data_IF_824725500974
#
_entry.id   IF_824725500974
#
_cell.length_a   1.000
_cell.length_b   1.000
_cell.length_c   1.000
_cell.angle_alpha   90.00
_cell.angle_beta   90.00
_cell.angle_gamma   90.00
#
_symmetry.space_group_name_H-M   'P 1'
#
loop_
_entity.id
_entity.type
_entity.pdbx_description
1 polymer ?
#
# COMPACT_ATOMS: atom_id res chain seq x y z
N UNK A 1 51.55 -67.43 27.22
CA UNK A 1 50.34 -67.78 28.05
C UNK A 1 49.74 -67.16 29.03
N UNK A 2 48.52 -67.05 28.85
CA UNK A 2 47.75 -67.67 27.91
C UNK A 2 46.46 -66.27 28.05
N UNK A 3 45.27 -66.33 27.42
CA UNK A 3 44.12 -66.08 27.05
C UNK A 3 42.86 -65.66 28.16
N UNK A 4 41.97 -64.88 27.54
CA UNK A 4 40.71 -65.23 27.96
C UNK A 4 39.77 -64.72 28.94
N UNK A 5 38.41 -63.78 28.19
CA UNK A 5 37.26 -63.74 29.13
C UNK A 5 36.23 -65.01 29.16
N UNK A 6 35.60 -65.42 30.30
CA UNK A 6 34.34 -65.74 29.59
C UNK A 6 33.29 -64.95 30.01
N UNK A 7 31.87 -65.16 29.51
CA UNK A 7 31.00 -65.02 29.35
C UNK A 7 29.58 -66.05 29.63
N UNK A 8 28.86 -64.83 29.76
CA UNK A 8 26.69 -65.18 29.50
C UNK A 8 26.80 -65.67 31.37
N UNK A 9 25.67 -65.49 31.75
CA UNK A 9 23.91 -65.69 31.55
C UNK A 9 22.89 -64.95 32.03
N UNK A 10 22.09 -64.51 31.47
CA UNK A 10 20.68 -63.85 32.22
C UNK A 10 19.57 -64.92 33.16
N UNK A 11 18.40 -65.06 32.44
CA UNK A 11 17.12 -63.88 32.72
C UNK A 11 16.28 -63.78 34.20
N UNK A 12 15.58 -63.04 34.40
CA UNK A 12 14.23 -62.94 35.11
C UNK A 12 13.63 -61.56 35.20
N UNK A 13 12.56 -61.83 34.21
CA UNK A 13 10.96 -61.72 34.92
C UNK A 13 10.44 -60.38 35.95
N UNK A 14 10.26 -59.31 34.98
CA UNK A 14 8.58 -59.08 34.66
C UNK A 14 7.94 -58.41 35.86
N UNK A 15 6.75 -57.56 35.08
CA UNK A 15 5.82 -56.59 35.83
C UNK A 15 6.05 -55.77 36.60
N UNK A 16 5.80 -54.44 36.12
CA UNK A 16 5.21 -52.98 37.09
C UNK A 16 5.31 -51.54 36.03
N UNK A 17 4.20 -51.86 35.23
CA UNK A 17 4.47 -50.64 34.32
C UNK A 17 3.98 -49.49 35.13
N UNK A 18 4.56 -48.60 34.94
CA UNK A 18 3.72 -46.91 34.80
C UNK A 18 4.87 -46.22 33.72
N UNK A 19 4.43 -46.11 32.29
CA UNK A 19 4.28 -45.01 31.25
C UNK A 19 5.47 -44.84 30.96
N UNK A 20 6.57 -45.44 29.93
CA UNK A 20 7.18 -45.15 28.77
C UNK A 20 7.13 -44.30 28.42
N UNK A 21 7.97 -43.48 27.52
CA UNK A 21 8.46 -42.82 26.31
C UNK A 21 7.36 -41.60 25.70
N UNK A 22 8.04 -41.00 24.95
CA UNK A 22 8.52 -41.36 23.90
C UNK A 22 9.15 -40.22 23.63
N UNK A 23 10.89 -39.80 23.71
CA UNK A 23 11.92 -39.00 23.20
C UNK A 23 11.76 -39.43 21.58
N UNK A 24 11.37 -38.39 20.65
CA UNK A 24 11.52 -38.37 19.19
C UNK A 24 12.06 -39.53 18.82
N UNK A 25 11.28 -40.49 18.25
CA UNK A 25 11.54 -41.67 17.54
C UNK A 25 11.84 -40.77 15.90
N UNK A 26 12.52 -40.20 15.75
CA UNK A 26 13.19 -40.30 14.11
C UNK A 26 12.87 -41.60 13.92
N UNK A 27 11.80 -41.41 12.74
CA UNK A 27 11.47 -42.63 11.80
C UNK A 27 13.14 -42.38 10.65
N UNK A 28 13.55 -43.53 11.09
CA UNK A 28 14.23 -44.44 10.29
C UNK A 28 13.61 -45.38 9.67
N UNK A 29 13.01 -45.11 7.90
CA UNK A 29 12.37 -46.28 7.32
C UNK A 29 11.52 -45.63 6.35
N UNK A 30 12.24 -46.20 5.08
CA UNK A 30 10.85 -46.11 4.15
C UNK A 30 11.36 -45.05 2.73
N UNK A 31 11.90 -45.58 1.61
CA UNK A 31 11.99 -44.88 0.92
C UNK A 31 10.53 -44.98 -0.17
N UNK A 32 10.42 -43.74 -0.44
CA UNK A 32 8.91 -43.15 -0.99
C UNK A 32 8.16 -41.83 -1.01
N UNK A 33 8.71 -41.06 -1.67
CA UNK A 33 8.36 -39.59 -1.11
C UNK A 33 9.19 -38.70 -0.53
N UNK A 34 9.49 -37.65 -1.84
CA UNK A 34 10.06 -36.45 -1.24
C UNK A 34 9.83 -35.64 -0.42
N UNK A 35 10.87 -34.81 0.86
CA UNK A 35 9.21 -34.38 1.82
C UNK A 35 9.75 -33.11 0.87
N UNK A 36 8.39 -32.76 0.59
CA UNK A 36 7.80 -31.21 -0.06
C UNK A 36 7.55 -30.10 0.97
N UNK A 37 9.03 -29.52 0.79
CA UNK A 37 8.75 -27.95 1.57
C UNK A 37 7.74 -27.60 1.15
N UNK A 38 6.93 -27.48 1.73
CA UNK A 38 5.45 -26.71 1.60
C UNK A 38 5.75 -25.09 2.30
N UNK A 39 6.21 -24.35 0.91
CA UNK A 39 6.61 -22.72 1.85
C UNK A 39 5.13 -22.03 1.38
N UNK A 40 4.52 -22.19 2.51
CA UNK A 40 3.12 -21.39 2.78
C UNK A 40 3.50 -20.42 2.89
N UNK A 41 3.33 -19.26 1.43
CA UNK A 41 3.73 -18.01 1.43
C UNK A 41 2.31 -17.56 2.24
N UNK A 42 2.26 -17.23 3.53
CA UNK A 42 1.56 -16.22 4.05
C UNK A 42 1.50 -15.10 3.76
N UNK A 43 0.44 -14.02 2.67
CA UNK A 43 0.20 -13.16 2.98
C UNK A 43 -0.60 -12.81 3.69
N UNK A 44 0.12 -11.80 4.78
CA UNK A 44 -0.74 -11.76 5.68
C UNK A 44 -2.49 -10.82 5.30
N UNK A 45 -3.11 -11.59 5.53
CA UNK A 45 -5.21 -10.78 5.41
C UNK A 45 -5.42 -10.39 6.37
N UNK A 46 -5.27 -9.30 6.46
CA UNK A 46 -5.80 -8.66 7.84
C UNK A 46 -4.55 -7.36 8.77
N UNK A 47 -4.26 -6.65 7.76
CA UNK A 47 -3.95 -5.46 8.45
C UNK A 47 -4.28 -4.36 6.78
N UNK A 48 -4.64 -3.34 7.15
CA UNK A 48 -4.59 -1.94 6.07
C UNK A 48 -3.84 -1.44 6.65
N UNK A 49 -2.59 -2.13 6.05
CA UNK A 49 -1.06 -1.42 6.63
C UNK A 49 -0.39 -0.86 5.43
N UNK A 50 -0.40 0.71 5.44
CA UNK A 50 -0.19 1.22 4.56
C UNK A 50 1.36 1.69 4.46
N UNK A 51 2.45 1.67 3.65
CA UNK A 51 3.54 2.43 4.16
C UNK A 51 4.48 3.34 3.37
N UNK A 52 5.56 3.74 3.40
CA UNK A 52 5.92 5.03 2.85
C UNK A 52 7.06 4.48 1.11
N UNK A 53 6.91 4.82 0.47
CA UNK A 53 7.26 4.09 -0.93
C UNK A 53 8.49 3.87 -1.10
N UNK A 54 9.79 4.27 0.08
CA UNK A 54 10.95 3.95 0.00
C UNK A 54 10.72 2.53 0.62
N UNK A 55 10.36 2.15 1.89
CA UNK A 55 9.74 1.26 2.74
C UNK A 55 9.29 -0.24 1.73
N UNK A 56 8.21 0.02 0.82
CA UNK A 56 7.67 -0.70 -0.37
C UNK A 56 8.70 -0.94 -1.13
N UNK A 57 9.80 -0.38 -1.89
CA UNK A 57 10.47 -0.71 -2.52
C UNK A 57 11.68 -1.45 -2.23
N UNK A 58 12.04 -1.39 -1.28
CA UNK A 58 12.91 -1.83 -0.58
C UNK A 58 13.06 -3.22 0.28
N UNK A 59 11.90 -4.24 -0.33
CA UNK A 59 11.06 -4.98 0.42
C UNK A 59 12.09 -6.05 1.44
N UNK A 60 12.86 -5.82 2.79
CA UNK A 60 13.18 -6.73 3.37
C UNK A 60 12.21 -7.11 4.56
N UNK A 61 11.75 -8.21 3.87
CA UNK A 61 10.10 -8.68 4.78
C UNK A 61 10.63 -8.93 6.63
N UNK A 62 11.81 -9.08 7.19
CA UNK A 62 12.03 -9.59 8.82
C UNK A 62 11.81 -8.86 9.50
N UNK A 63 11.31 -7.65 9.34
CA UNK A 63 11.56 -6.53 10.47
C UNK A 63 9.91 -5.69 9.88
N UNK A 64 8.96 -5.93 10.33
CA UNK A 64 7.34 -5.08 10.38
C UNK A 64 7.80 -3.79 11.58
N UNK A 65 8.34 -2.89 11.23
CA UNK A 65 8.95 -1.80 12.85
C UNK A 65 7.95 -0.80 12.05
N UNK A 66 7.05 -0.27 11.18
CA UNK A 66 5.92 0.72 11.25
C UNK A 66 5.38 -0.31 9.96
N UNK A 67 4.02 -0.48 10.37
CA UNK A 67 2.76 -0.76 9.95
C UNK A 67 1.83 0.18 10.04
N UNK A 68 1.60 1.43 9.12
CA UNK A 68 0.68 2.60 9.26
C UNK A 68 -0.47 2.35 8.90
N UNK A 69 -1.81 2.60 9.77
CA UNK A 69 -3.56 2.75 8.92
C UNK A 69 -3.33 3.44 8.17
N UNK A 70 -3.76 3.81 6.86
CA UNK A 70 -4.24 4.50 5.93
C UNK A 70 -5.85 4.57 5.97
N UNK A 71 -6.18 5.77 5.95
CA UNK A 71 -7.99 5.75 5.66
C UNK A 71 -7.76 6.53 4.15
N UNK A 72 -7.11 6.57 3.88
CA UNK A 72 -7.12 7.78 2.68
C UNK A 72 -8.06 7.20 1.73
N UNK A 73 -8.83 8.29 1.05
CA UNK A 73 -10.23 8.24 0.54
C UNK A 73 -9.46 8.56 -0.99
N UNK A 74 -10.23 7.45 -2.00
CA UNK A 74 -9.66 7.60 -3.56
C UNK A 74 -10.21 8.44 -4.28
N UNK A 75 -10.17 8.79 -5.75
CA UNK A 75 -10.44 9.39 -7.24
C UNK A 75 -12.13 9.72 -6.62
N UNK A 76 -12.84 8.43 -6.51
CA UNK A 76 -14.58 8.46 -6.78
C UNK A 76 -15.05 8.89 -5.70
N UNK A 77 -14.24 9.24 -4.27
CA UNK A 77 -14.43 9.67 -3.27
C UNK A 77 -14.82 11.69 -3.30
N UNK A 78 -13.11 11.62 -3.89
CA UNK A 78 -13.18 13.38 -3.79
C UNK A 78 -13.88 13.99 -4.83
N UNK A 79 -14.43 13.72 -6.04
CA UNK A 79 -15.22 13.84 -7.35
C UNK A 79 -16.42 14.05 -7.21
N UNK A 80 -16.99 13.04 -5.79
CA UNK A 80 -18.46 13.71 -5.58
C UNK A 80 -18.57 15.11 -5.03
N UNK A 81 -20.09 15.86 -5.79
CA UNK A 81 -20.24 17.29 -5.29
C UNK A 81 -20.43 16.97 -4.35
N UNK A 82 -21.07 16.43 -3.86
CA UNK A 82 -21.84 15.92 -2.43
C UNK A 82 -20.59 15.63 -0.79
N UNK A 83 -19.20 15.63 -1.89
CA UNK A 83 -17.93 14.95 -0.35
C UNK A 83 -17.59 16.77 -0.76
N UNK A 84 -17.72 17.76 -1.12
CA UNK A 84 -16.76 18.90 -1.37
C UNK A 84 -16.63 19.70 -0.27
N UNK A 85 -17.79 19.15 0.52
CA UNK A 85 -17.28 20.01 2.18
C UNK A 85 -16.25 19.15 3.07
N UNK A 86 -15.74 17.96 2.34
CA UNK A 86 -14.89 17.02 3.36
C UNK A 86 -13.42 17.69 2.53
N UNK A 87 -13.52 18.56 1.72
CA UNK A 87 -12.12 18.96 1.01
C UNK A 87 -11.39 19.68 2.21
N UNK A 88 -9.90 20.05 2.18
CA UNK A 88 -9.08 20.49 3.30
C UNK A 88 -9.63 22.41 2.37
N UNK A 89 -10.47 22.42 2.77
CA UNK A 89 -10.88 23.98 2.19
C UNK A 89 -9.88 25.33 2.12
N UNK A 90 -9.41 25.55 3.65
CA UNK A 90 -7.81 26.48 3.78
C UNK A 90 -7.12 26.36 2.59
N UNK A 91 -6.68 25.26 2.08
CA UNK A 91 -6.04 24.90 0.65
C UNK A 91 -6.23 24.70 -0.60
N UNK A 92 -7.12 23.68 -0.60
CA UNK A 92 -8.14 23.34 -1.72
C UNK A 92 -9.21 23.72 -1.86
N UNK A 93 -9.79 24.02 -3.21
CA UNK A 93 -10.93 24.45 -3.11
C UNK A 93 -11.83 23.69 -4.26
N UNK A 94 -12.55 22.86 -4.21
CA UNK A 94 -13.15 22.29 -5.68
C UNK A 94 -13.86 22.73 -5.81
N UNK A 95 -14.64 23.99 -5.79
CA UNK A 95 -15.92 24.63 -6.74
C UNK A 95 -15.86 26.11 -6.04
N UNK A 96 -16.16 26.74 -7.44
CA UNK A 96 -16.59 28.41 -7.13
C UNK A 96 -18.12 28.41 -7.02
N UNK A 97 -18.68 27.39 -7.17
CA UNK A 97 -20.25 27.51 -7.15
C UNK A 97 -20.78 26.75 -6.21
N UNK A 98 -21.50 26.99 -4.97
CA UNK A 98 -22.50 26.09 -3.96
C UNK A 98 -22.97 24.89 -4.57
N UNK A 99 -23.07 23.77 -3.88
CA UNK A 99 -23.89 22.41 -4.19
C UNK A 99 -24.67 22.39 -3.31
N UNK A 100 -25.83 22.02 -3.65
CA UNK A 100 -27.42 21.69 -2.63
C UNK A 100 -27.87 20.49 -3.08
N UNK A 101 -28.31 20.00 -2.24
CA UNK A 101 -29.46 18.95 -2.41
C UNK A 101 -29.01 17.37 -2.29
N UNK A 102 -27.94 17.23 -1.57
CA UNK A 102 -27.49 16.04 -1.24
C UNK A 102 -27.90 15.18 -0.25
N UNK A 103 -29.72 15.18 -0.29
CA UNK A 103 -30.18 14.91 0.67
C UNK A 103 -29.52 14.60 2.16
N UNK A 104 -28.57 14.87 2.63
CA UNK A 104 -28.12 15.45 4.14
C UNK A 104 -28.15 17.07 3.75
N UNK A 105 -28.32 18.01 4.68
CA UNK A 105 -28.10 19.89 4.54
C UNK A 105 -26.64 19.89 4.61
N UNK A 106 -25.73 18.81 6.05
CA UNK A 106 -24.55 18.53 6.39
C UNK A 106 -23.71 18.47 4.68
N UNK A 107 -24.16 17.78 3.90
CA UNK A 107 -22.62 17.66 2.41
C UNK A 107 -23.29 18.72 1.83
N UNK A 108 -24.38 19.27 1.64
CA UNK A 108 -24.11 20.83 1.10
C UNK A 108 -22.88 21.49 0.87
N UNK A 109 -22.40 22.28 0.06
CA UNK A 109 -20.85 22.52 0.26
C UNK A 109 -21.07 24.13 -0.10
N UNK A 110 -20.89 25.19 0.57
CA UNK A 110 -20.78 26.42 0.49
C UNK A 110 -18.99 26.72 0.04
N UNK A 111 -18.94 27.58 -1.11
CA UNK A 111 -17.88 28.01 -1.15
C UNK A 111 -17.31 29.22 -0.58
N UNK A 112 -16.12 29.32 -0.16
CA UNK A 112 -15.56 30.89 0.61
C UNK A 112 -15.75 32.39 -0.44
N UNK A 113 -15.96 33.13 -0.13
CA UNK A 113 -16.50 34.26 -0.59
C UNK A 113 -15.49 34.74 -1.67
N UNK A 114 -15.89 34.87 -2.73
CA UNK A 114 -14.67 35.10 -4.24
C UNK A 114 -13.73 33.64 -4.18
N UNK A 115 -13.69 32.78 -4.12
CA UNK A 115 -13.15 31.38 -4.10
C UNK A 115 -13.30 31.45 -5.49
N UNK A 116 -12.11 30.62 -6.03
CA UNK A 116 -12.07 30.17 -7.41
C UNK A 116 -11.68 28.82 -7.09
N UNK A 117 -11.78 27.44 -7.80
CA UNK A 117 -12.25 26.33 -7.92
C UNK A 117 -10.15 26.32 -8.42
N UNK A 118 -9.57 25.44 -7.21
CA UNK A 118 -8.16 25.10 -7.26
C UNK A 118 -7.66 24.64 -8.60
N UNK A 119 -6.53 25.14 -9.33
CA UNK A 119 -6.32 24.64 -10.11
C UNK A 119 -4.86 23.92 -10.22
N UNK A 120 -5.16 22.64 -11.14
CA UNK A 120 -3.82 21.69 -11.25
C UNK A 120 -2.77 22.80 -11.55
N UNK A 121 -2.34 23.13 -12.35
CA UNK A 121 -1.18 23.67 -12.60
C UNK A 121 -0.80 24.84 -11.34
N UNK A 122 -1.31 25.11 -10.34
CA UNK A 122 -1.50 26.58 -9.82
C UNK A 122 -0.31 25.40 -8.15
N UNK A 123 -0.46 24.66 -8.44
CA UNK A 123 -0.15 23.19 -7.30
C UNK A 123 0.53 22.20 -7.62
N UNK A 124 0.80 21.81 -9.44
CA UNK A 124 1.94 21.10 -9.45
C UNK A 124 3.08 21.47 -10.72
N UNK A 125 2.33 23.24 -10.90
CA UNK A 125 3.37 23.88 -12.00
C UNK A 125 2.42 23.82 -13.57
N UNK A 126 3.09 24.44 -14.59
CA UNK A 126 2.73 24.65 -15.42
C UNK A 126 2.76 23.15 -16.34
N UNK A 127 3.89 22.98 -16.42
CA UNK A 127 4.52 21.76 -16.73
C UNK A 127 3.90 20.49 -16.68
N UNK A 128 3.26 20.18 -15.53
CA UNK A 128 2.28 19.82 -15.09
C UNK A 128 0.68 18.96 -15.87
N UNK A 129 0.77 19.76 -17.28
CA UNK A 129 0.63 19.00 -18.49
C UNK A 129 -1.54 19.11 -18.71
N UNK A 130 -2.05 19.83 -17.84
CA UNK A 130 -3.37 19.80 -17.45
C UNK A 130 -3.55 21.71 -16.96
N UNK A 131 -3.35 22.70 -18.18
CA UNK A 131 -3.62 23.59 -17.95
C UNK A 131 -5.37 24.46 -17.87
N UNK A 132 -5.16 25.23 -17.56
CA UNK A 132 -6.64 25.75 -16.93
C UNK A 132 -7.37 24.81 -16.40
N UNK A 133 -6.99 23.12 -16.37
CA UNK A 133 -8.01 21.91 -15.45
C UNK A 133 -7.90 22.53 -13.94
N UNK A 134 -9.35 22.47 -13.38
CA UNK A 134 -9.30 22.24 -11.80
C UNK A 134 -9.12 21.06 -11.22
N UNK A 135 -8.93 20.86 -10.33
CA UNK A 135 -8.16 19.71 -9.45
C UNK A 135 -9.73 18.54 -9.85
N UNK A 136 -10.79 19.32 -9.31
CA UNK A 136 -11.95 18.36 -9.53
C UNK A 136 -12.04 17.80 -11.13
N UNK A 137 -11.73 18.62 -11.80
CA UNK A 137 -12.19 18.34 -13.90
C UNK A 137 -10.85 16.98 -13.99
N UNK A 138 -9.57 17.30 -13.51
CA UNK A 138 -8.90 16.42 -13.52
C UNK A 138 -8.81 14.78 -12.52
N UNK A 139 -9.83 14.86 -11.51
CA UNK A 139 -10.61 14.06 -10.91
C UNK A 139 -11.55 13.39 -11.90
N UNK A 140 -12.64 13.76 -13.00
CA UNK A 140 -13.27 13.59 -13.63
C UNK A 140 -12.63 13.50 -14.93
N UNK A 141 -11.49 13.13 -15.49
CA UNK A 141 -10.68 12.73 -16.54
C UNK A 141 -11.05 11.15 -16.89
N UNK A 142 -11.57 11.08 -18.37
CA UNK A 142 -12.12 9.76 -18.78
C UNK A 142 -10.85 8.71 -18.87
N UNK A 143 -10.68 7.42 -18.88
CA UNK A 143 -10.28 6.71 -19.09
C UNK A 143 -10.06 5.31 -18.23
N UNK A 144 -9.31 4.75 -18.75
CA UNK A 144 -8.92 3.13 -18.05
C UNK A 144 -8.23 3.79 -15.96
N UNK A 145 -7.63 2.73 -15.09
CA UNK A 145 -7.21 2.86 -14.04
C UNK A 145 -5.99 2.81 -14.37
N UNK A 146 -5.06 3.22 -15.70
CA UNK A 146 -3.38 3.16 -15.75
C UNK A 146 -3.21 4.45 -16.51
N UNK A 147 -2.06 4.67 -16.71
CA UNK A 147 -1.39 5.89 -17.30
C UNK A 147 -1.25 7.21 -16.37
N UNK A 148 -1.20 8.39 -17.75
CA UNK A 148 -1.01 9.55 -16.96
C UNK A 148 -2.49 10.01 -16.41
N UNK A 149 -3.61 10.03 -16.96
CA UNK A 149 -4.77 10.31 -16.72
C UNK A 149 -5.39 10.25 -15.37
N UNK A 150 -5.16 8.59 -14.99
CA UNK A 150 -5.38 7.86 -14.01
C UNK A 150 -4.17 7.84 -12.82
N UNK A 151 -2.94 8.42 -13.10
CA UNK A 151 -2.32 8.70 -12.07
C UNK A 151 -2.65 10.15 -11.38
N UNK A 152 -2.47 10.84 -12.55
CA UNK A 152 -3.30 12.47 -12.14
C UNK A 152 -4.20 12.20 -11.23
N UNK A 153 -5.68 11.35 -11.47
CA UNK A 153 -6.44 11.29 -10.61
C UNK A 153 -6.32 11.08 -9.04
N UNK A 154 -5.25 9.81 -9.13
CA UNK A 154 -4.53 9.46 -8.17
C UNK A 154 -3.99 10.42 -7.49
N UNK A 155 -3.27 11.23 -7.75
CA UNK A 155 -2.28 12.36 -7.43
C UNK A 155 -3.12 13.42 -6.85
N UNK A 156 -4.43 13.40 -7.13
CA UNK A 156 -4.99 14.64 -6.63
C UNK A 156 -5.67 14.42 -4.95
N UNK A 157 -6.16 12.69 -5.20
CA UNK A 157 -6.70 12.36 -4.29
C UNK A 157 -5.50 12.39 -3.12
N UNK A 158 -4.06 11.17 -3.61
CA UNK A 158 -3.25 11.13 -1.93
C UNK A 158 -2.76 13.12 -2.08
N UNK A 159 -3.48 13.73 -2.46
CA UNK A 159 -2.83 15.57 -2.15
C UNK A 159 -3.74 15.93 -1.14
N UNK A 160 -5.23 15.60 -1.61
CA UNK A 160 -5.94 15.67 -0.56
C UNK A 160 -6.25 14.78 0.95
N UNK A 161 -5.90 13.44 0.72
CA UNK A 161 -6.07 12.49 1.32
C UNK A 161 -4.74 13.31 2.56
N UNK A 162 -3.59 13.30 2.03
CA UNK A 162 -2.32 14.04 2.37
C UNK A 162 -2.86 15.62 3.54
N UNK A 163 -3.28 16.32 2.56
CA UNK A 163 -3.83 17.70 3.08
C UNK A 163 -4.40 17.43 4.65
N UNK A 164 -5.38 16.61 4.51
CA UNK A 164 -6.53 16.54 5.72
C UNK A 164 -5.73 15.81 6.74
N UNK A 165 -4.44 14.85 6.61
CA UNK A 165 -4.09 14.51 7.47
C UNK A 165 -4.44 13.18 7.58
N UNK A 166 -5.38 12.36 6.98
CA UNK A 166 -5.91 10.86 6.74
C UNK A 166 -4.37 9.98 6.41
N UNK A 167 -3.60 10.52 5.57
CA UNK A 167 -2.80 9.68 5.41
C UNK A 167 -1.57 10.03 6.32
N UNK A 168 -0.87 9.28 6.63
CA UNK A 168 0.52 9.45 8.15
C UNK A 168 1.05 10.55 7.40
N UNK A 169 1.99 11.43 7.32
CA UNK A 169 2.91 12.40 6.97
C UNK A 169 4.29 11.68 6.60
N UNK A 170 4.11 10.49 7.57
CA UNK A 170 5.68 9.80 7.15
C UNK A 170 5.49 8.57 6.23
N UNK A 171 4.18 8.11 5.68
CA UNK A 171 3.92 7.82 4.44
C UNK A 171 4.05 8.32 3.06
N UNK A 172 3.19 9.37 3.43
CA UNK A 172 2.77 10.41 2.22
C UNK A 172 2.45 11.54 2.57
N UNK A 173 3.16 12.49 2.50
CA UNK A 173 3.17 14.28 2.51
C UNK A 173 2.65 14.74 1.52
N UNK A 174 1.95 16.15 0.91
CA UNK A 174 2.04 17.10 0.13
C UNK A 174 3.14 17.06 -0.66
N UNK A 175 4.10 17.40 0.07
CA UNK A 175 5.65 17.71 -0.96
C UNK A 175 5.83 16.37 -1.50
N UNK A 176 5.78 15.22 -1.28
CA UNK A 176 6.21 13.82 -2.00
C UNK A 176 5.53 13.59 -2.88
N UNK A 177 3.81 14.17 -2.87
CA UNK A 177 3.43 13.68 -3.62
C UNK A 177 3.38 14.67 -4.77
N UNK A 178 3.56 16.21 -4.56
CA UNK A 178 4.49 16.96 -5.88
C UNK A 178 5.54 16.35 -6.45
N UNK A 179 6.14 16.01 -5.80
CA UNK A 179 7.91 15.55 -6.27
C UNK A 179 7.58 14.34 -6.91
N UNK A 180 6.34 13.47 -6.94
CA UNK A 180 6.12 12.08 -7.31
C UNK A 180 5.40 12.26 -8.64
N UNK A 181 4.72 13.41 -8.52
CA UNK A 181 4.12 13.76 -10.13
C UNK A 181 5.20 14.60 -10.88
N UNK A 182 6.32 15.88 -10.15
CA UNK A 182 6.98 16.33 -10.91
C UNK A 182 8.78 15.05 -11.62
N UNK A 183 8.31 14.70 -11.07
CA UNK A 183 9.27 13.19 -11.34
C UNK A 183 8.48 12.37 -12.64
N UNK A 184 7.40 12.14 -12.28
CA UNK A 184 6.70 11.21 -13.79
C UNK A 184 6.66 12.15 -14.94
N UNK A 185 6.07 13.77 -15.07
CA UNK A 185 6.37 14.49 -15.12
C UNK A 185 7.63 14.46 -16.43
N UNK A 186 8.76 15.05 -15.89
CA UNK A 186 9.92 14.88 -16.27
C UNK A 186 10.65 13.67 -17.09
N UNK A 187 10.26 12.71 -16.22
CA UNK A 187 10.79 11.22 -17.16
C UNK A 187 9.84 10.21 -17.09
N UNK A 188 8.80 10.31 -16.53
CA UNK A 188 7.68 9.13 -17.35
C UNK A 188 7.48 8.17 -15.94
N UNK A 189 8.84 8.23 -14.61
CA UNK A 189 8.51 7.42 -13.73
C UNK A 189 9.13 8.31 -12.42
N UNK A 190 8.32 7.58 -11.34
CA UNK A 190 8.73 7.93 -9.77
C UNK A 190 10.05 6.87 -9.10
N UNK A 191 10.99 7.31 -8.70
CA UNK A 191 12.11 6.75 -8.48
C UNK A 191 11.92 6.64 -6.46
N UNK A 192 11.75 5.96 -6.01
CA UNK A 192 11.12 6.17 -4.27
C UNK A 192 12.59 5.71 -3.68
N UNK A 193 13.26 4.55 -4.04
CA UNK A 193 15.10 4.06 -3.77
C UNK A 193 15.78 4.12 -5.20
N UNK A 194 16.64 4.75 -5.20
CA UNK A 194 17.66 4.59 -6.08
C UNK A 194 17.78 3.29 -6.79
N UNK A 195 17.89 3.25 -8.41
CA UNK A 195 17.86 1.99 -9.43
C UNK A 195 16.74 1.15 -9.14
N UNK A 196 15.03 1.73 -8.62
CA UNK A 196 13.72 1.34 -9.09
C UNK A 196 12.95 1.87 -9.10
N UNK A 197 12.35 1.90 -10.35
CA UNK A 197 11.46 2.93 -11.38
C UNK A 197 10.45 2.76 -10.97
N UNK A 198 9.36 3.02 -11.14
CA UNK A 198 7.81 3.43 -10.91
C UNK A 198 7.00 3.80 -11.82
N UNK A 199 6.47 3.06 -12.84
CA UNK A 199 5.94 3.89 -13.84
C UNK A 199 3.96 3.67 -13.71
N UNK A 200 2.96 4.80 -14.25
CA UNK A 200 1.98 4.79 -14.37
C UNK A 200 1.28 3.78 -14.99
N UNK A 201 1.74 2.60 -15.97
CA UNK A 201 1.39 1.97 -16.83
C UNK A 201 1.52 0.18 -15.76
N UNK A 202 1.69 0.18 -15.06
CA UNK A 202 2.27 -0.86 -14.37
C UNK A 202 1.00 -1.70 -13.32
N UNK A 203 0.75 -2.35 -13.40
CA UNK A 203 -0.50 -3.04 -12.19
C UNK A 203 -0.09 -3.65 -11.26
N UNK A 204 1.27 -4.52 -11.12
CA UNK A 204 2.24 -4.76 -10.61
C UNK A 204 3.06 -4.41 -9.19
N UNK A 205 2.51 -3.81 -7.88
CA UNK A 205 3.04 -3.07 -7.16
C UNK A 205 4.71 -3.35 -6.83
N UNK A 206 5.37 -4.95 -6.89
CA UNK A 206 6.34 -5.31 -6.69
C UNK A 206 7.11 -6.16 -7.50
N UNK A 207 7.54 -5.24 -9.09
CA UNK A 207 8.64 -5.53 -9.55
C UNK A 207 10.04 -4.70 -9.68
N UNK A 208 11.37 -4.83 -10.25
CA UNK A 208 12.04 -3.79 -10.46
C UNK A 208 11.13 -2.57 -11.05
N UNK A 209 10.15 -2.77 -11.93
CA UNK A 209 9.17 -2.34 -12.41
C UNK A 209 8.01 -1.82 -11.86
N UNK A 210 7.56 -1.35 -10.77
CA UNK A 210 6.32 -1.32 -9.70
C UNK A 210 5.38 0.02 -10.19
N UNK A 211 4.20 -0.71 -9.95
CA UNK A 211 3.09 -0.05 -10.46
C UNK A 211 2.93 1.75 -9.63
N UNK A 212 3.30 2.83 -10.11
CA UNK A 212 2.91 4.01 -9.56
C UNK A 212 1.47 3.68 -8.68
N UNK A 213 0.75 3.41 -9.68
CA UNK A 213 -1.13 3.68 -9.22
C UNK A 213 -1.21 2.85 -7.95
N UNK A 214 -0.44 1.76 -8.19
CA UNK A 214 -1.12 0.31 -7.52
C UNK A 214 -0.44 0.82 -6.08
N UNK A 215 0.40 1.42 -5.61
CA UNK A 215 1.43 1.84 -4.29
C UNK A 215 0.16 2.95 -3.72
N UNK A 216 -0.04 3.71 -4.85
CA UNK A 216 -0.99 5.13 -4.42
C UNK A 216 -2.60 4.19 -4.12
N UNK A 217 -2.92 3.42 -4.55
CA UNK A 217 -3.82 2.45 -4.29
C UNK A 217 -3.84 2.12 -2.59
N UNK A 218 -2.68 1.55 -2.41
CA UNK A 218 -2.45 0.74 -1.18
C UNK A 218 -2.65 2.22 0.08
N UNK A 219 -2.13 3.91 -0.31
CA UNK A 219 -2.80 4.80 0.32
C UNK A 219 -3.88 4.91 0.88
N UNK A 220 -5.15 4.75 -0.16
CA UNK A 220 -5.87 5.04 -0.04
C UNK A 220 -7.33 3.90 -0.42
N UNK A 221 -7.33 2.99 0.83
CA UNK A 221 -8.53 1.96 0.49
C UNK A 221 -10.01 2.12 0.42
N UNK A 222 -10.37 3.25 0.86
CA UNK A 222 -11.85 3.81 0.71
C UNK A 222 -12.40 4.56 -0.04
#
# INVERSE_FOLDING_TARGET
MDSNQPRLDGPAGDAGEAVRASRRRFVRGGLAGAPVLLSVVSRPVGAVGCSAASAFASVNTSRPRNTYVCGGRTPGYWKQPCKFWDWPLAKYIPSATAITGCGNPDANYTPPYNASATKFDTIFGAAGGYMNLTLVEVLNLPGNDMGRDALARHIVAALLNAAKGITPITVLSETTVKAIWASFVARGYYEPTAGIKWYADYAEPATQTGGLIAWLKTTMPV
#
